data_IF_538603142961
#
_entry.id   IF_538603142961
#
_cell.length_a   1.000
_cell.length_b   1.000
_cell.length_c   1.000
_cell.angle_alpha   90.00
_cell.angle_beta   90.00
_cell.angle_gamma   90.00
#
_symmetry.space_group_name_H-M   'P 1'
#
loop_
_entity.id
_entity.type
_entity.pdbx_description
1 polymer ?
#
# COMPACT_ATOMS: atom_id res chain seq x y z
N UNK A 1 -47.90 -40.07 -36.75
CA UNK A 1 -47.94 -39.08 -35.16
C UNK A 1 -47.71 -39.20 -34.01
N UNK A 2 -46.26 -39.16 -33.33
CA UNK A 2 -45.98 -38.64 -32.03
C UNK A 2 -46.62 -39.17 -30.74
N UNK A 3 -46.09 -40.19 -29.82
CA UNK A 3 -44.61 -39.75 -29.22
C UNK A 3 -44.75 -40.80 -27.65
N UNK A 4 -43.91 -41.51 -28.14
CA UNK A 4 -43.58 -42.72 -26.75
C UNK A 4 -43.52 -42.37 -25.28
N UNK A 5 -43.59 -42.28 -24.53
CA UNK A 5 -43.83 -42.07 -23.32
C UNK A 5 -42.36 -41.84 -22.99
N UNK A 6 -41.92 -41.00 -21.56
CA UNK A 6 -41.36 -40.49 -20.70
C UNK A 6 -40.59 -41.71 -20.06
N UNK A 7 -38.59 -41.59 -19.80
CA UNK A 7 -38.33 -42.33 -19.18
C UNK A 7 -37.14 -41.26 -18.69
N UNK A 8 -37.41 -41.29 -16.94
CA UNK A 8 -36.96 -40.95 -16.27
C UNK A 8 -35.54 -40.86 -16.25
N UNK A 9 -34.32 -39.84 -15.58
CA UNK A 9 -33.59 -39.42 -14.44
C UNK A 9 -32.96 -38.52 -14.65
N UNK A 10 -33.17 -37.77 -13.26
CA UNK A 10 -32.76 -37.28 -12.35
C UNK A 10 -31.18 -37.05 -13.05
N UNK A 11 -31.01 -35.51 -13.04
CA UNK A 11 -29.74 -35.07 -13.15
C UNK A 11 -30.09 -34.01 -12.20
N UNK A 12 -29.83 -33.54 -11.27
CA UNK A 12 -30.29 -32.02 -10.31
C UNK A 12 -28.47 -31.42 -11.26
N UNK A 13 -29.11 -30.70 -11.89
CA UNK A 13 -28.60 -29.33 -12.24
C UNK A 13 -28.51 -28.72 -11.21
N UNK A 14 -27.58 -28.82 -10.10
CA UNK A 14 -27.32 -27.77 -8.86
C UNK A 14 -26.05 -26.95 -9.50
N UNK A 15 -26.74 -26.05 -10.12
CA UNK A 15 -25.87 -24.71 -10.41
C UNK A 15 -25.23 -24.22 -9.25
N UNK A 16 -24.54 -25.08 -8.68
CA UNK A 16 -23.30 -24.72 -7.91
C UNK A 16 -22.75 -22.98 -8.51
N UNK A 17 -23.80 -22.25 -8.17
CA UNK A 17 -23.52 -20.65 -8.67
C UNK A 17 -22.41 -20.17 -7.02
N UNK A 18 -21.07 -20.31 -7.81
CA UNK A 18 -20.30 -19.97 -6.89
C UNK A 18 -20.42 -18.09 -7.17
N UNK A 19 -21.22 -17.83 -5.99
CA UNK A 19 -21.14 -16.76 -5.83
C UNK A 19 -19.79 -15.39 -5.49
N UNK A 20 -19.25 -15.85 -6.48
CA UNK A 20 -17.50 -15.18 -6.59
C UNK A 20 -18.21 -13.80 -6.26
N UNK A 21 -17.83 -13.43 -5.36
CA UNK A 21 -18.61 -11.58 -4.82
C UNK A 21 -17.36 -10.91 -5.46
N UNK A 22 -17.94 -10.66 -6.46
CA UNK A 22 -16.89 -9.64 -7.37
C UNK A 22 -16.94 -8.06 -6.23
N UNK A 23 -15.65 -8.06 -6.03
CA UNK A 23 -15.22 -7.03 -5.21
C UNK A 23 -15.60 -5.61 -6.28
N UNK A 24 -16.79 -5.28 -6.40
CA UNK A 24 -17.10 -4.28 -7.28
C UNK A 24 -16.75 -3.02 -6.39
N UNK A 25 -15.77 -2.11 -6.70
CA UNK A 25 -16.00 -0.62 -6.58
C UNK A 25 -16.82 -0.06 -6.59
N UNK A 26 -17.15 0.94 -5.59
CA UNK A 26 -18.13 1.47 -5.85
C UNK A 26 -18.84 2.27 -6.21
N UNK A 27 -19.69 3.02 -7.59
CA UNK A 27 -19.88 4.21 -8.07
C UNK A 27 -19.37 5.35 -7.43
N UNK A 28 -19.71 5.24 -6.49
CA UNK A 28 -19.83 6.79 -5.66
C UNK A 28 -18.02 6.97 -5.12
N UNK A 29 -17.30 5.87 -4.93
CA UNK A 29 -16.11 6.16 -4.49
C UNK A 29 -14.76 7.21 -5.26
N UNK A 30 -14.58 6.99 -6.41
CA UNK A 30 -14.47 7.74 -7.07
C UNK A 30 -14.45 9.13 -7.22
N UNK A 31 -16.08 9.79 -7.72
CA UNK A 31 -16.23 11.44 -7.17
C UNK A 31 -16.38 11.63 -5.88
N UNK A 32 -16.40 10.90 -4.92
CA UNK A 32 -16.18 11.00 -3.21
C UNK A 32 -14.60 11.28 -3.08
N UNK A 33 -13.80 10.70 -3.47
CA UNK A 33 -12.33 10.71 -3.53
C UNK A 33 -11.78 11.58 -4.29
N UNK A 34 -12.24 12.31 -5.62
CA UNK A 34 -12.32 13.28 -6.34
C UNK A 34 -12.72 14.35 -5.37
N UNK A 35 -13.66 14.84 -4.58
CA UNK A 35 -14.15 16.13 -4.19
C UNK A 35 -13.17 16.17 -2.82
N UNK A 36 -12.96 14.95 -2.12
CA UNK A 36 -12.25 14.96 -0.79
C UNK A 36 -10.58 15.71 -0.99
N UNK A 37 -9.98 15.30 -2.28
CA UNK A 37 -8.50 15.70 -2.82
C UNK A 37 -8.87 17.46 -3.46
N UNK A 38 -10.22 17.87 -3.85
CA UNK A 38 -9.92 19.08 -4.17
C UNK A 38 -10.28 19.52 -2.61
N UNK A 39 -10.89 19.33 -1.89
CA UNK A 39 -10.89 20.30 -0.73
C UNK A 39 -9.76 19.95 0.08
N UNK A 40 -9.23 19.12 0.33
CA UNK A 40 -7.43 19.20 0.73
C UNK A 40 -6.33 19.95 -0.14
N UNK A 41 -6.73 20.12 -1.50
CA UNK A 41 -5.74 21.62 -2.25
C UNK A 41 -6.05 22.72 -1.63
N UNK A 42 -7.61 23.18 -1.23
CA UNK A 42 -7.91 24.37 -0.86
C UNK A 42 -7.51 25.19 0.58
N UNK A 43 -7.11 23.86 1.13
CA UNK A 43 -6.62 23.80 3.19
C UNK A 43 -5.12 24.40 2.49
N UNK A 44 -4.60 25.05 3.88
CA UNK A 44 -3.59 25.62 4.28
C UNK A 44 -2.74 24.53 3.87
N UNK A 45 -1.00 25.08 3.68
CA UNK A 45 -0.23 23.49 3.03
C UNK A 45 -0.06 22.75 4.38
N UNK A 46 -0.40 21.49 4.43
CA UNK A 46 -0.45 20.04 5.19
C UNK A 46 1.56 20.19 5.63
N UNK A 47 1.99 19.78 6.55
CA UNK A 47 3.10 19.11 6.97
C UNK A 47 3.40 18.33 6.29
N UNK A 48 4.33 18.42 5.32
CA UNK A 48 4.26 17.07 3.89
C UNK A 48 4.63 16.03 5.13
N UNK A 49 3.94 14.44 4.45
CA UNK A 49 4.81 13.40 5.43
C UNK A 49 6.10 13.16 4.95
N UNK A 50 7.42 12.85 5.67
CA UNK A 50 8.68 12.59 5.84
C UNK A 50 8.26 11.14 4.29
N UNK A 51 9.67 11.18 3.40
CA UNK A 51 9.14 10.21 2.87
C UNK A 51 9.27 8.77 2.88
N UNK A 52 10.27 8.45 4.29
CA UNK A 52 10.53 7.58 4.99
C UNK A 52 9.31 6.56 5.37
N UNK A 53 8.06 7.44 5.07
CA UNK A 53 6.68 7.12 6.37
C UNK A 53 5.51 6.26 4.90
N UNK A 54 5.91 6.23 3.54
CA UNK A 54 5.76 5.43 2.61
C UNK A 54 5.73 3.99 2.38
N UNK A 55 4.98 3.12 2.29
CA UNK A 55 4.98 1.61 2.35
C UNK A 55 6.25 1.24 1.03
N UNK A 56 6.24 1.91 -0.01
CA UNK A 56 7.17 1.47 -1.23
C UNK A 56 8.70 2.15 -0.81
N UNK A 57 9.31 2.41 0.35
CA UNK A 57 10.24 3.13 0.98
C UNK A 57 11.07 2.54 1.56
N UNK A 58 12.31 1.65 0.71
CA UNK A 58 12.74 0.90 1.59
C UNK A 58 14.54 1.32 1.48
N UNK A 59 15.05 1.99 2.88
CA UNK A 59 16.60 2.34 3.69
C UNK A 59 18.05 2.05 2.55
N UNK A 60 17.78 0.25 2.44
CA UNK A 60 18.69 -0.43 1.82
C UNK A 60 18.76 -0.16 0.41
N UNK A 61 17.55 -0.04 -0.41
CA UNK A 61 17.65 -0.02 -1.83
C UNK A 61 18.08 1.81 -2.26
N UNK A 62 17.53 2.48 -1.49
CA UNK A 62 17.55 3.90 -1.71
C UNK A 62 19.32 4.58 -1.57
N UNK A 63 19.76 3.35 -0.31
CA UNK A 63 21.64 3.92 -0.02
C UNK A 63 22.13 2.89 -1.62
N UNK A 64 22.18 2.11 -1.86
CA UNK A 64 22.38 1.52 -2.90
C UNK A 64 21.90 2.32 -3.99
N UNK A 65 21.48 2.83 -4.32
CA UNK A 65 20.82 3.57 -5.24
C UNK A 65 21.18 5.42 -5.45
N UNK A 66 21.39 5.57 -4.06
CA UNK A 66 22.37 6.95 -3.69
C UNK A 66 23.78 6.53 -4.76
N UNK A 67 24.51 5.42 -3.74
CA UNK A 67 26.40 5.18 -4.78
C UNK A 67 25.93 5.19 -6.07
N UNK A 68 25.17 4.27 -6.64
CA UNK A 68 24.92 4.06 -8.45
C UNK A 68 25.00 5.14 -9.06
N UNK A 69 24.18 6.41 -8.54
CA UNK A 69 23.92 7.72 -9.03
C UNK A 69 24.80 8.41 -8.90
N UNK A 70 25.64 8.31 -7.82
CA UNK A 70 27.13 8.99 -8.06
C UNK A 70 28.72 8.64 -8.59
N UNK A 71 28.23 7.25 -8.99
CA UNK A 71 29.09 6.56 -9.61
C UNK A 71 30.51 6.45 -8.88
N UNK A 72 30.09 6.52 -6.98
CA UNK A 72 30.80 6.98 -6.29
C UNK A 72 31.10 5.20 -5.16
N UNK A 73 32.35 4.80 -4.72
CA UNK A 73 31.92 3.30 -3.95
C UNK A 73 32.05 3.87 -2.52
N UNK A 74 30.94 4.39 -1.95
CA UNK A 74 30.94 4.47 -0.54
C UNK A 74 30.89 3.27 0.10
N UNK A 75 31.09 3.26 1.60
CA UNK A 75 31.20 2.37 2.85
C UNK A 75 30.09 2.21 3.32
N UNK A 76 28.96 1.21 2.74
CA UNK A 76 27.46 1.76 3.68
C UNK A 76 27.39 1.78 4.82
N UNK A 77 28.20 1.53 5.74
CA UNK A 77 27.79 1.17 7.14
C UNK A 77 28.29 2.83 7.48
N UNK A 78 29.27 3.75 6.63
CA UNK A 78 29.81 4.80 7.38
C UNK A 78 28.83 5.56 6.44
N UNK A 79 28.30 5.75 5.14
CA UNK A 79 27.06 6.31 5.20
C UNK A 79 25.90 6.47 5.76
N UNK A 80 25.74 5.15 5.96
CA UNK A 80 24.24 4.98 7.01
C UNK A 80 24.95 5.70 8.43
N UNK A 81 25.59 5.87 9.00
CA UNK A 81 26.09 6.61 10.39
C UNK A 81 26.22 8.21 9.77
N UNK A 82 26.60 8.17 8.57
CA UNK A 82 26.58 9.84 8.22
C UNK A 82 25.44 10.30 8.40
N UNK A 83 24.11 10.04 7.29
CA UNK A 83 22.95 10.27 7.69
C UNK A 83 22.08 10.22 8.85
N UNK A 84 22.75 9.70 10.37
CA UNK A 84 22.05 9.59 11.68
C UNK A 84 22.53 10.90 12.30
N UNK A 85 21.20 11.87 12.11
CA UNK A 85 21.62 12.94 13.24
C UNK A 85 21.81 13.28 14.69
N UNK A 86 21.88 14.06 15.37
CA UNK A 86 22.26 13.86 17.02
C UNK A 86 20.49 13.66 17.93
N UNK A 87 19.57 15.00 16.63
CA UNK A 87 18.41 15.24 17.27
C UNK A 87 17.36 14.09 17.21
N UNK A 88 17.58 12.97 16.19
CA UNK A 88 16.75 11.66 16.07
C UNK A 88 17.21 11.08 17.11
N UNK A 89 18.50 10.72 17.52
CA UNK A 89 18.92 9.91 18.33
C UNK A 89 18.12 10.18 19.68
N UNK A 90 18.11 11.70 20.66
CA UNK A 90 17.66 11.98 21.23
C UNK A 90 15.84 11.57 21.70
N UNK A 91 15.38 11.76 20.11
CA UNK A 91 14.16 11.77 20.27
C UNK A 91 13.62 10.21 20.28
N UNK A 92 14.82 9.41 19.49
CA UNK A 92 14.42 7.61 19.98
C UNK A 92 14.74 7.50 21.36
N UNK A 93 15.72 8.29 21.93
CA UNK A 93 16.20 7.38 23.56
C UNK A 93 14.97 7.99 24.16
N UNK A 94 14.11 8.86 24.16
CA UNK A 94 13.10 9.72 24.75
C UNK A 94 11.72 8.57 24.72
N UNK A 95 11.39 7.83 23.36
CA UNK A 95 10.67 7.01 23.09
C UNK A 95 10.58 5.70 23.72
N UNK A 96 11.85 5.23 23.70
CA UNK A 96 12.16 4.06 24.11
C UNK A 96 11.97 3.93 25.43
N UNK A 97 12.79 5.13 25.97
CA UNK A 97 12.23 5.21 27.83
C UNK A 97 10.77 5.35 28.31
N UNK A 98 9.92 6.05 27.15
CA UNK A 98 8.47 6.05 27.79
C UNK A 98 7.88 4.55 27.48
N UNK A 99 8.55 3.69 26.95
CA UNK A 99 7.73 2.39 26.72
C UNK A 99 8.33 1.42 27.47
N UNK A 100 9.66 2.02 28.93
CA UNK A 100 9.77 0.81 29.92
C UNK A 100 9.07 1.89 31.08
#
# INVERSE_FOLDING_TARGET
>A
MNKLQLYFQTFTNIKYINYEGCRHIKRWVAPTQKEITKRKKKLPPQVEPHRNSFIEWNRNAEIYAFNERLSEKFNTEKLDQAFIHKSYILEEIKNKKKWE
#
